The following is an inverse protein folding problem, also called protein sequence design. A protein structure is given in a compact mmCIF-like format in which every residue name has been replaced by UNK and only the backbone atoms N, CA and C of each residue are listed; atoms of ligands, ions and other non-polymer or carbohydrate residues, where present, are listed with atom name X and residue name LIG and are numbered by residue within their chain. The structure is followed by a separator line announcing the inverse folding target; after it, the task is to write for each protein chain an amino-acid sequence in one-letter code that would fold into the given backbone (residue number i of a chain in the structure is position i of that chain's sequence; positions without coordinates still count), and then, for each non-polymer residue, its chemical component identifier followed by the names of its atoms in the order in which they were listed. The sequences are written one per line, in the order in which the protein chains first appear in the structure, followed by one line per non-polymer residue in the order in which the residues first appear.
data_IF_867568926276
#
_entry.id   IF_867568926276
#
_cell.length_a   1.000
_cell.length_b   1.000
_cell.length_c   1.000
_cell.angle_alpha   90.00
_cell.angle_beta   90.00
_cell.angle_gamma   90.00
#
_symmetry.space_group_name_H-M   'P 1'
#
loop_
_entity.id
_entity.type
_entity.pdbx_description
1 polymer ?
#
# COMPACT_ATOMS: atom_id res chain seq x y z
N UNK A 1 12.33 0.87 -21.07
CA UNK A 1 11.62 2.11 -20.66
C UNK A 1 11.46 1.62 -19.19
N UNK A 2 11.01 2.24 -18.12
CA UNK A 2 10.86 1.86 -16.87
C UNK A 2 10.12 2.46 -16.22
N UNK A 3 9.20 1.35 -15.06
CA UNK A 3 7.73 1.17 -14.21
C UNK A 3 7.94 1.01 -12.85
N UNK A 4 7.75 2.01 -12.39
CA UNK A 4 8.12 1.52 -10.99
C UNK A 4 7.27 2.40 -10.18
N UNK A 5 7.06 1.99 -9.01
CA UNK A 5 5.55 2.20 -7.83
C UNK A 5 6.38 2.26 -6.85
N UNK A 6 6.41 3.18 -5.34
CA UNK A 6 6.72 2.72 -4.72
C UNK A 6 5.60 3.17 -3.52
N UNK A 7 5.30 2.80 -2.78
CA UNK A 7 4.06 3.55 -1.57
C UNK A 7 4.13 2.87 -0.84
N UNK A 8 3.84 3.54 0.67
CA UNK A 8 3.59 3.53 2.21
C UNK A 8 2.03 4.03 2.20
N UNK A 9 1.81 2.70 3.02
CA UNK A 9 -0.25 3.35 3.19
C UNK A 9 -0.37 2.13 4.36
N UNK A 10 -1.71 2.90 4.47
CA UNK A 10 -2.88 1.83 5.09
C UNK A 10 -3.27 0.74 5.00
N UNK A 11 -3.87 -0.26 5.11
CA UNK A 11 -5.13 -0.78 4.72
C UNK A 11 -6.40 0.11 4.90
N UNK A 12 -7.26 0.01 3.86
CA UNK A 12 -8.36 0.53 3.81
C UNK A 12 -9.50 -0.48 4.35
N UNK A 13 -9.09 -2.13 3.48
CA UNK A 13 -9.79 -3.14 4.39
C UNK A 13 -8.99 -3.89 4.60
N UNK A 14 -9.47 -5.45 4.98
CA UNK A 14 -9.43 -6.75 4.80
C UNK A 14 -8.73 -7.03 3.54
N UNK A 15 -7.35 -7.55 3.31
CA UNK A 15 -7.10 -7.91 2.06
C UNK A 15 -8.10 -9.10 1.45
N UNK A 16 -8.32 -9.37 0.12
CA UNK A 16 -8.68 -10.12 -0.48
C UNK A 16 -7.97 -11.14 -0.97
N UNK A 17 -8.12 -12.19 -0.72
CA UNK A 17 -7.20 -13.67 -1.01
C UNK A 17 -8.24 -14.59 -2.11
N UNK A 18 -7.99 -14.87 -3.25
CA UNK A 18 -8.28 -15.44 -4.25
C UNK A 18 -7.40 -16.46 -4.61
N UNK A 19 -8.11 -17.39 -5.77
CA UNK A 19 -7.15 -18.47 -6.35
C UNK A 19 -7.45 -18.54 -7.88
N UNK A 20 -6.69 -18.11 -8.97
CA UNK A 20 -6.85 -18.43 -9.96
C UNK A 20 -6.98 -20.04 -10.52
N UNK A 21 -7.66 -19.93 -12.05
CA UNK A 21 -7.76 -21.50 -12.36
C UNK A 21 -6.86 -22.47 -12.11
N UNK A 22 -6.02 -21.66 -12.42
CA UNK A 22 -4.42 -22.58 -12.15
C UNK A 22 -3.83 -22.68 -10.63
N UNK A 23 -4.86 -21.86 -9.69
CA UNK A 23 -4.21 -22.37 -8.44
C UNK A 23 -3.27 -21.02 -8.10
N UNK A 24 -2.95 -20.10 -8.48
CA UNK A 24 -2.31 -18.84 -8.33
C UNK A 24 -3.10 -18.22 -6.84
N UNK A 25 -2.29 -18.05 -6.21
CA UNK A 25 -3.42 -16.89 -4.92
C UNK A 25 -2.83 -15.90 -5.58
N UNK A 26 -4.07 -14.87 -5.23
CA UNK A 26 -4.11 -13.48 -5.57
C UNK A 26 -4.54 -12.56 -4.66
N UNK A 27 -3.81 -11.77 -3.83
CA UNK A 27 -4.65 -10.64 -2.73
C UNK A 27 -4.30 -9.39 -3.73
N UNK A 28 -5.78 -9.08 -3.40
CA UNK A 28 -6.16 -7.39 -4.09
C UNK A 28 -6.21 -6.96 -2.64
N UNK A 29 -5.82 -6.05 -2.58
CA UNK A 29 -5.03 -5.03 -1.30
C UNK A 29 -5.80 -3.25 -1.56
N UNK A 30 -6.42 -2.58 -0.78
CA UNK A 30 -6.88 -0.93 -0.90
C UNK A 30 -5.68 -0.52 0.48
N UNK A 31 -5.02 0.51 -0.36
CA UNK A 31 -4.04 1.41 0.54
C UNK A 31 -4.24 2.77 0.25
N UNK A 32 -4.58 3.41 2.00
CA UNK A 32 -4.49 4.93 1.64
C UNK A 32 -3.36 5.45 1.44
N UNK A 33 -2.66 6.49 0.94
CA UNK A 33 -1.63 6.96 1.18
C UNK A 33 -1.80 8.15 1.38
N UNK A 34 -1.33 9.04 2.44
CA UNK A 34 -1.69 10.24 2.52
C UNK A 34 -0.25 11.20 2.72
N UNK A 35 -0.54 12.16 1.84
CA UNK A 35 0.63 12.77 1.85
C UNK A 35 0.41 14.42 1.85
N UNK A 36 1.67 14.78 2.37
CA UNK A 36 1.09 16.48 3.19
C UNK A 36 1.89 17.19 2.31
N UNK A 37 1.15 18.56 1.95
CA UNK A 37 1.95 19.60 1.27
C UNK A 37 1.41 20.58 1.43
N UNK A 38 2.29 21.69 1.15
CA UNK A 38 2.30 22.88 1.88
C UNK A 38 0.71 23.71 1.07
N UNK A 39 0.37 24.26 1.44
CA UNK A 39 -0.98 24.83 0.85
C UNK A 39 -1.30 26.35 1.69
N UNK A 40 -0.77 27.27 0.71
CA UNK A 40 -1.06 28.65 1.41
C UNK A 40 -0.11 28.92 2.42
N UNK A 41 -1.08 29.32 3.97
CA UNK A 41 0.29 29.34 4.91
C UNK A 41 0.17 28.50 6.11
N UNK A 42 -0.71 27.10 5.54
CA UNK A 42 -0.66 25.63 6.15
C UNK A 42 -0.32 24.61 5.63
N UNK A 43 -0.69 23.38 5.77
CA UNK A 43 -0.43 22.41 5.48
C UNK A 43 -1.95 21.67 5.14
N UNK A 44 -1.43 20.62 4.24
CA UNK A 44 -2.96 20.25 3.56
C UNK A 44 -2.55 18.74 3.13
N UNK A 45 -3.07 17.69 3.73
CA UNK A 45 -3.52 16.37 3.49
C UNK A 45 -4.43 16.13 2.50
N UNK A 46 -3.46 15.17 1.86
CA UNK A 46 -4.15 14.25 0.54
C UNK A 46 -3.81 13.18 0.48
N UNK A 47 -4.96 12.44 0.64
CA UNK A 47 -5.06 10.89 0.67
C UNK A 47 -5.32 10.21 -0.86
N UNK A 48 -4.18 9.32 -1.48
CA UNK A 48 -4.58 8.70 -2.99
C UNK A 48 -5.20 7.42 -1.78
N UNK A 49 -6.34 6.88 -2.95
CA UNK A 49 -6.36 5.42 -2.51
C UNK A 49 -6.70 4.71 -3.70
N UNK A 50 -5.46 3.34 -3.73
CA UNK A 50 -5.42 2.81 -4.93
C UNK A 50 -5.09 1.17 -4.72
N UNK A 51 -5.32 0.46 -5.18
CA UNK A 51 -5.33 -0.65 -5.19
C UNK A 51 -4.09 -1.60 -5.77
N UNK A 52 -4.16 -3.06 -5.20
CA UNK A 52 -2.78 -3.33 -5.20
C UNK A 52 -3.00 -4.97 -4.89
N UNK A 53 -2.52 -5.39 -6.41
CA UNK A 53 -2.55 -6.66 -6.48
C UNK A 53 -1.17 -7.18 -6.26
N UNK A 54 -1.12 -8.49 -5.80
CA UNK A 54 -0.42 -9.38 -5.05
C UNK A 54 -0.45 -10.80 -5.54
N UNK A 55 0.71 -10.98 -5.96
CA UNK A 55 0.10 -13.06 -6.78
C UNK A 55 1.18 -13.51 -5.73
N UNK A 56 0.80 -15.36 -5.63
CA UNK A 56 1.90 -15.89 -5.15
C UNK A 56 1.80 -15.99 -3.67
N UNK A 57 3.44 -16.26 -3.20
CA UNK A 57 2.87 -16.90 -1.70
C UNK A 57 2.83 -15.61 -1.05
N UNK A 58 3.40 -14.56 -1.53
CA UNK A 58 3.51 -13.50 -0.73
C UNK A 58 1.55 -12.87 -0.99
N UNK A 59 0.80 -13.11 -1.74
CA UNK A 59 -0.20 -12.73 -1.59
C UNK A 59 -1.17 -13.70 -0.38
N UNK A 60 -0.23 -14.94 -0.24
CA UNK A 60 -1.09 -15.76 1.16
C UNK A 60 -1.06 -14.80 2.33
N UNK A 61 0.91 -14.47 2.07
CA UNK A 61 1.19 -13.57 3.72
C UNK A 61 0.10 -12.30 3.96
N UNK A 62 0.39 -11.67 2.54
CA UNK A 62 -0.50 -10.46 2.72
C UNK A 62 -1.78 -10.72 3.78
N UNK A 63 -2.61 -11.73 2.99
CA UNK A 63 -4.02 -12.05 3.74
C UNK A 63 -4.03 -12.25 4.87
N UNK A 64 -2.57 -12.96 5.34
CA UNK A 64 -2.15 -14.15 6.92
C UNK A 64 -2.19 -12.78 7.74
N UNK A 65 -1.00 -11.70 7.51
CA UNK A 65 -0.55 -11.03 8.56
C UNK A 65 -1.10 -9.60 8.29
N UNK A 66 -1.62 -9.00 7.04
CA UNK A 66 -2.03 -7.74 7.11
C UNK A 66 -3.48 -7.81 7.52
N UNK A 67 -4.18 -6.54 7.96
CA UNK A 67 -5.41 -6.27 7.72
C UNK A 67 -5.60 -4.64 7.75
N UNK A 68 -7.27 -4.66 7.78
CA UNK A 68 -7.55 -3.45 7.73
C UNK A 68 -6.55 -2.10 9.03
N UNK A 69 -6.42 -1.14 8.58
CA UNK A 69 -5.87 -0.07 9.06
C UNK A 69 -4.12 -0.56 9.47
N UNK A 70 -3.41 -2.08 8.89
CA UNK A 70 -2.06 -1.83 9.22
C UNK A 70 -1.31 -1.27 7.73
N UNK A 71 -0.51 -1.15 7.70
CA UNK A 71 0.42 -0.15 7.44
C UNK A 71 1.60 -1.44 6.49
N UNK A 72 1.72 -0.97 5.15
CA UNK A 72 2.10 -1.83 4.10
C UNK A 72 3.26 -0.89 3.23
N UNK A 73 4.56 -1.05 2.95
CA UNK A 73 5.37 -0.88 1.87
C UNK A 73 5.06 -1.72 0.43
N UNK A 74 4.62 -1.07 -0.58
CA UNK A 74 4.35 -2.12 -1.89
C UNK A 74 5.31 -1.49 -2.57
N UNK A 75 5.83 -2.52 -3.86
CA UNK A 75 6.95 -1.71 -4.67
C UNK A 75 6.66 -2.72 -6.07
N UNK A 76 6.10 -1.84 -7.12
CA UNK A 76 5.64 -2.71 -8.16
C UNK A 76 5.69 -1.79 -8.84
N UNK A 77 5.10 -1.56 -10.03
CA UNK A 77 4.65 -1.27 -11.10
C UNK A 77 2.83 -0.97 -10.72
N UNK A 78 3.07 0.50 -11.83
CA UNK A 78 1.69 0.70 -12.74
C UNK A 78 1.04 0.28 -13.60
N UNK A 79 -0.05 -0.21 -13.48
CA UNK A 79 -0.88 -0.90 -14.48
C UNK A 79 -2.05 -0.42 -14.67
N UNK A 80 -2.72 -0.20 -15.91
CA UNK A 80 -4.06 0.18 -16.65
C UNK A 80 -4.70 -0.94 -16.14
N UNK A 81 -5.84 -1.26 -15.79
CA UNK A 81 -6.54 -2.23 -16.00
C UNK A 81 -7.80 -1.85 -16.57
N UNK A 82 -8.01 -2.69 -17.99
CA UNK A 82 -9.20 -2.34 -18.60
C UNK A 82 -10.22 -3.64 -18.76
N UNK A 83 -11.82 -3.15 -18.60
CA UNK A 83 -12.89 -3.86 -18.18
C UNK A 83 -13.72 -3.53 -19.43
N UNK A 84 -15.02 -4.06 -19.25
CA UNK A 84 -16.21 -3.71 -20.09
C UNK A 84 -17.43 -4.08 -19.60
N UNK A 85 -18.25 -2.71 -19.17
CA UNK A 85 -18.97 -2.94 -17.96
C UNK A 85 -20.65 -2.79 -18.38
N UNK A 86 -21.39 -3.24 -18.71
CA UNK A 86 -22.53 -2.58 -19.00
C UNK A 86 -22.44 -2.16 -20.67
N UNK A 87 -21.51 -2.37 -21.20
CA UNK A 87 -21.44 -1.98 -22.82
C UNK A 87 -20.41 -0.58 -22.52
N UNK A 88 -19.63 -0.69 -21.87
CA UNK A 88 -18.86 0.52 -21.53
C UNK A 88 -17.65 -0.01 -21.02
N UNK A 89 -16.26 0.49 -21.63
CA UNK A 89 -15.29 1.09 -21.04
C UNK A 89 -14.91 1.11 -20.17
N UNK A 90 -14.64 0.32 -19.17
CA UNK A 90 -14.21 1.28 -17.99
C UNK A 90 -12.58 0.91 -17.89
N UNK A 91 -11.68 1.65 -16.65
CA UNK A 91 -10.29 1.28 -16.65
C UNK A 91 -10.24 2.28 -15.24
N UNK A 92 -8.68 1.22 -14.61
CA UNK A 92 -8.67 1.92 -13.18
C UNK A 92 -6.60 2.00 -13.48
N UNK A 93 -6.09 2.47 -12.70
CA UNK A 93 -5.04 2.50 -11.84
C UNK A 93 -5.22 1.46 -11.27
N UNK A 94 -3.89 0.43 -11.00
CA UNK A 94 -3.66 -0.36 -9.87
C UNK A 94 -2.10 -0.55 -9.95
N UNK A 95 -1.66 -1.23 -8.81
CA UNK A 95 -0.12 -1.42 -8.59
C UNK A 95 -0.08 -2.84 -8.38
N UNK A 96 0.87 -3.36 -9.98
CA UNK A 96 1.24 -4.81 -9.70
C UNK A 96 2.20 -4.88 -8.79
N UNK A 97 2.27 -5.66 -7.71
CA UNK A 97 3.18 -5.51 -6.70
C UNK A 97 4.43 -6.65 -7.04
N UNK A 98 5.65 -6.06 -6.72
CA UNK A 98 6.74 -7.14 -7.25
C UNK A 98 7.29 -7.56 -5.19
N UNK A 99 7.00 -6.66 -4.78
CA UNK A 99 7.40 -7.19 -3.39
C UNK A 99 6.52 -6.15 -2.30
N UNK A 100 6.00 -6.71 -1.23
CA UNK A 100 4.86 -6.04 0.16
C UNK A 100 5.95 -6.26 1.05
N UNK A 101 5.84 -4.90 2.03
CA UNK A 101 6.45 -5.14 3.31
C UNK A 101 5.57 -5.06 4.38
N UNK A 102 5.34 -5.99 5.62
CA UNK A 102 4.54 -5.18 6.71
C UNK A 102 5.52 -4.49 7.25
N UNK A 103 4.95 -3.11 7.87
CA UNK A 103 5.32 -2.40 8.38
C UNK A 103 4.40 -1.84 9.78
N UNK A 104 5.45 -2.26 10.60
CA UNK A 104 4.73 -2.08 12.68
C UNK A 104 4.55 -0.54 12.46
N UNK A 105 3.22 0.01 11.94
CA UNK A 105 2.60 0.77 12.52
C UNK A 105 1.54 0.67 13.27
N UNK A 106 1.36 1.45 13.41
CA UNK A 106 -0.01 1.38 14.49
C UNK A 106 0.20 1.48 15.37
N UNK A 107 -0.55 1.24 15.68
CA UNK A 107 -1.22 0.78 16.49
C UNK A 107 -0.93 -0.20 16.90
N UNK A 108 -0.76 -0.65 17.15
CA UNK A 108 -0.62 -1.73 17.31
C UNK A 108 -0.05 -2.66 17.88
N UNK A 109 0.19 -2.79 18.32
CA UNK A 109 -0.05 -3.48 18.57
C UNK A 109 0.89 -3.71 19.14
N UNK A 110 1.50 -3.32 19.12
CA UNK A 110 2.79 -3.72 19.77
C UNK A 110 3.51 -4.40 19.71
N UNK A 111 3.17 -4.75 19.72
CA UNK A 111 3.88 -5.80 20.53
C UNK A 111 4.73 -4.86 20.33
N UNK A 112 5.22 -5.00 20.39
CA UNK A 112 5.87 -4.75 21.07
C UNK A 112 6.88 -4.70 20.28
N UNK A 113 6.82 -5.07 20.63
CA UNK A 113 8.06 -5.05 20.08
C UNK A 113 8.63 -4.53 19.33
N UNK A 114 8.47 -3.91 19.31
CA UNK A 114 9.28 -3.52 19.21
C UNK A 114 9.11 -2.12 19.43
N UNK A 115 9.44 -2.23 19.28
CA UNK A 115 9.03 -1.30 19.55
C UNK A 115 9.96 -0.72 19.27
N UNK A 116 10.22 -0.35 19.54
CA UNK A 116 11.16 -0.23 19.60
C UNK A 116 11.65 0.55 19.62
N UNK A 117 11.72 0.25 19.17
CA UNK A 117 12.47 1.19 18.16
C UNK A 117 12.16 1.78 18.06
N UNK A 118 12.10 2.06 17.70
CA UNK A 118 12.16 2.78 17.49
C UNK A 118 12.65 3.81 17.34
N UNK A 119 12.43 3.72 17.55
CA UNK A 119 12.58 4.51 17.75
C UNK A 119 13.03 5.39 17.20
N UNK A 120 12.96 5.18 16.55
CA UNK A 120 13.08 5.96 16.26
C UNK A 120 13.26 6.45 15.93
N UNK A 121 13.86 6.67 15.59
CA UNK A 121 13.54 7.24 15.26
C UNK A 121 13.37 7.97 14.44
N UNK A 122 14.00 7.87 14.03
CA UNK A 122 13.98 8.54 13.64
C UNK A 122 13.70 9.61 13.19
N UNK A 123 13.52 9.95 12.88
CA UNK A 123 13.34 10.05 12.17
C UNK A 123 12.89 11.39 11.95
N UNK A 124 12.97 11.41 12.30
CA UNK A 124 12.76 12.66 11.96
C UNK A 124 13.48 12.98 11.21
N UNK A 125 13.73 13.27 10.94
CA UNK A 125 14.30 14.11 10.34
C UNK A 125 14.18 13.83 9.37
N UNK A 126 13.78 13.73 8.68
CA UNK A 126 13.99 13.78 7.90
C UNK A 126 13.36 14.85 7.36
N UNK A 127 13.10 14.65 7.28
CA UNK A 127 12.00 15.25 7.17
C UNK A 127 12.72 16.62 6.31
N UNK A 128 12.76 16.94 6.91
CA UNK A 128 12.96 17.49 6.07
C UNK A 128 13.07 18.38 5.58
N UNK A 129 13.53 17.35 4.66
CA UNK A 129 13.38 17.45 3.67
C UNK A 129 13.59 17.71 2.54
N UNK A 130 12.43 17.61 2.90
CA UNK A 130 11.76 17.73 1.68
C UNK A 130 11.42 18.29 0.92
N UNK A 131 11.61 19.03 0.66
CA UNK A 131 11.18 19.02 0.19
C UNK A 131 11.12 19.24 -0.79
N UNK A 132 10.81 18.81 -1.72
CA UNK A 132 10.41 19.13 -2.37
C UNK A 132 9.63 19.25 -2.74
#
# INVERSE_FOLDING_TARGET
MYNKVIQIGNLTKDPELRYTPQGTPVANLRIAVTTKHKSGEGYKDETLFIDVVVFGKQAENCSQYLAKGRKALVEGRLQERRWESDGQQRSKMEIVADSVRFMSGGKGNGAGAGAQHSEETVPEETTELEPF
#
